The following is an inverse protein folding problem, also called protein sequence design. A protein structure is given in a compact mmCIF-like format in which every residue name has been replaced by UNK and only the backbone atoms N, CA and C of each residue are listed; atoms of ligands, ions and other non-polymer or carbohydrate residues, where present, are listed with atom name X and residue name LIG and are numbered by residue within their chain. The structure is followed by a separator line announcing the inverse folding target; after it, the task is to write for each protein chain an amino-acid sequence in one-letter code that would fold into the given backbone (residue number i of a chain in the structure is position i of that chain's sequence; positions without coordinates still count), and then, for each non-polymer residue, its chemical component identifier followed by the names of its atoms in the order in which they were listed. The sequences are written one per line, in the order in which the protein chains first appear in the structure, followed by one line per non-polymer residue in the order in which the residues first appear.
data_IF_565605499542
#
_entry.id   IF_565605499542
#
_cell.length_a   1.000
_cell.length_b   1.000
_cell.length_c   1.000
_cell.angle_alpha   90.00
_cell.angle_beta   90.00
_cell.angle_gamma   90.00
#
_symmetry.space_group_name_H-M   'P 1'
#
loop_
_entity.id
_entity.type
_entity.pdbx_description
1 polymer ?
#
# COMPACT_ATOMS: atom_id res chain seq x y z
N UNK A 1 -9.91 10.33 -0.18
CA UNK A 1 -9.50 9.11 -1.02
C UNK A 1 -8.59 8.05 0.13
N UNK A 2 -7.28 8.62 0.00
CA UNK A 2 -6.24 7.89 0.77
C UNK A 2 -6.81 7.44 2.76
N UNK A 3 -7.81 8.01 3.27
CA UNK A 3 -8.70 7.51 4.48
C UNK A 3 -9.24 6.27 4.28
N UNK A 4 -9.99 6.37 3.26
CA UNK A 4 -10.75 5.59 3.05
C UNK A 4 -10.05 4.05 2.54
N UNK A 5 -9.53 4.29 1.82
CA UNK A 5 -8.04 3.30 1.84
C UNK A 5 -7.84 2.95 2.62
N UNK A 6 -6.65 3.54 3.99
CA UNK A 6 -6.16 3.08 5.34
C UNK A 6 -7.69 2.32 5.62
N UNK A 7 -8.58 3.09 6.16
CA UNK A 7 -9.91 2.55 6.61
C UNK A 7 -10.36 1.06 5.96
N UNK A 8 -9.58 0.41 4.99
CA UNK A 8 -9.91 -0.63 3.79
C UNK A 8 -8.52 -1.25 4.65
N UNK A 9 -7.75 -1.15 4.81
CA UNK A 9 -6.96 -1.38 5.04
C UNK A 9 -6.69 -2.07 6.50
N UNK A 10 -7.50 -1.33 7.55
CA UNK A 10 -7.44 -1.32 8.94
C UNK A 10 -8.86 -2.92 9.15
N UNK A 11 -9.51 -2.59 7.92
CA UNK A 11 -10.43 -3.84 8.23
C UNK A 11 -9.83 -5.35 7.78
N UNK A 12 -8.87 -5.00 7.02
CA UNK A 12 -8.26 -6.21 6.68
C UNK A 12 -7.16 -6.48 7.77
N UNK A 13 -6.61 -5.99 8.39
CA UNK A 13 -5.67 -5.82 9.36
C UNK A 13 -6.47 -6.65 10.35
N UNK A 14 -7.42 -6.01 11.17
CA UNK A 14 -8.14 -6.87 12.23
C UNK A 14 -8.68 -8.24 11.68
N UNK A 15 -9.39 -8.16 10.69
CA UNK A 15 -9.30 -9.87 9.96
C UNK A 15 -8.64 -10.73 10.30
N UNK A 16 -7.07 -10.53 10.02
CA UNK A 16 -5.77 -10.99 10.12
C UNK A 16 -5.75 -11.31 11.75
N UNK A 17 -6.08 -10.15 12.46
CA UNK A 17 -6.11 -10.38 14.48
C UNK A 17 -6.76 -10.89 14.67
N UNK A 18 -8.06 -11.60 14.28
CA UNK A 18 -9.31 -12.20 14.72
C UNK A 18 -8.89 -13.97 14.22
N UNK A 19 -8.14 -13.97 13.12
CA UNK A 19 -7.55 -15.55 12.56
C UNK A 19 -6.60 -15.93 13.49
N UNK A 20 -5.40 -14.68 13.86
CA UNK A 20 -4.38 -14.97 14.44
C UNK A 20 -4.97 -15.94 16.24
N UNK A 21 -5.89 -14.75 16.30
CA UNK A 21 -6.77 -15.22 18.37
C UNK A 21 -6.92 -16.35 17.81
N UNK A 22 -7.95 -16.87 16.71
CA UNK A 22 -8.48 -18.34 16.83
C UNK A 22 -7.54 -19.16 17.16
N UNK A 23 -6.70 -18.82 15.66
CA UNK A 23 -5.55 -19.95 16.07
C UNK A 23 -4.55 -20.26 17.10
N UNK A 24 -4.57 -19.61 18.48
CA UNK A 24 -3.50 -19.49 19.39
C UNK A 24 -4.99 -20.72 20.30
N UNK A 25 -6.31 -19.90 19.77
CA UNK A 25 -7.30 -20.84 20.69
C UNK A 25 -7.67 -22.20 20.29
N UNK A 26 -6.84 -22.28 19.59
CA UNK A 26 -7.01 -24.01 18.87
C UNK A 26 -5.23 -24.73 18.94
N UNK A 27 -4.33 -23.90 19.10
CA UNK A 27 -3.14 -24.49 19.65
C UNK A 27 -2.05 -24.39 18.47
N UNK A 28 -2.46 -23.38 17.58
CA UNK A 28 -1.99 -23.63 16.10
C UNK A 28 -0.97 -22.36 16.09
N UNK A 29 -0.06 -22.26 16.93
CA UNK A 29 1.12 -21.65 17.08
C UNK A 29 1.87 -21.21 15.85
N UNK A 30 2.61 -22.43 15.19
CA UNK A 30 3.57 -22.12 14.07
C UNK A 30 2.57 -21.34 12.94
N UNK A 31 1.29 -21.49 12.85
CA UNK A 31 0.83 -20.82 12.00
C UNK A 31 0.91 -19.19 12.56
N UNK A 32 0.60 -18.85 13.51
CA UNK A 32 0.78 -17.47 13.92
C UNK A 32 2.18 -16.59 13.96
N UNK A 33 2.99 -17.24 13.93
CA UNK A 33 4.42 -16.04 13.07
C UNK A 33 4.29 -16.21 11.62
N UNK A 34 3.58 -17.23 10.86
CA UNK A 34 3.59 -16.73 9.69
C UNK A 34 2.64 -16.06 9.56
N UNK A 35 1.96 -15.64 10.08
CA UNK A 35 0.43 -14.86 9.97
C UNK A 35 0.91 -13.24 10.18
N UNK A 36 1.73 -12.99 11.20
CA UNK A 36 2.00 -11.62 11.66
C UNK A 36 2.75 -11.32 10.67
N UNK A 37 3.79 -11.97 9.59
CA UNK A 37 4.58 -11.23 8.86
C UNK A 37 3.59 -11.29 7.80
N UNK A 38 2.36 -10.90 7.53
CA UNK A 38 1.17 -10.55 6.55
C UNK A 38 0.46 -9.03 7.57
N UNK A 39 0.64 -9.26 8.75
CA UNK A 39 -0.02 -8.29 9.51
C UNK A 39 0.97 -7.25 9.45
N UNK A 40 2.02 -7.36 9.90
CA UNK A 40 3.19 -5.88 10.30
C UNK A 40 3.16 -5.57 8.73
N UNK A 41 2.95 -6.06 7.60
CA UNK A 41 3.24 -5.28 6.44
C UNK A 41 1.87 -4.44 6.12
N UNK A 42 0.69 -4.99 6.45
CA UNK A 42 -0.59 -4.12 5.81
C UNK A 42 -0.59 -3.34 7.28
N UNK A 43 0.13 -2.82 8.40
CA UNK A 43 -0.08 -2.09 9.08
C UNK A 43 1.11 -1.31 9.29
N UNK A 44 2.77 -1.49 7.94
CA UNK A 44 3.03 -0.38 8.05
C UNK A 44 2.64 0.41 6.31
N UNK A 45 2.29 -0.36 5.82
CA UNK A 45 0.99 0.54 4.69
C UNK A 45 0.20 1.11 4.90
N UNK A 46 -0.44 0.60 5.95
CA UNK A 46 -1.53 1.74 6.45
C UNK A 46 -0.83 2.62 6.79
N UNK A 47 -0.06 2.78 7.71
CA UNK A 47 1.04 3.73 8.66
C UNK A 47 1.49 4.85 7.40
N UNK A 48 2.08 4.27 6.43
CA UNK A 48 2.70 4.73 5.08
C UNK A 48 1.51 5.45 4.50
N UNK A 49 0.79 5.45 4.63
CA UNK A 49 -0.64 5.91 3.09
C UNK A 49 -1.54 7.44 4.20
N UNK A 50 -1.59 6.88 5.50
CA UNK A 50 -1.92 7.84 6.24
C UNK A 50 -1.36 9.10 6.90
N UNK A 51 0.54 8.67 6.78
CA UNK A 51 1.24 9.93 6.63
C UNK A 51 1.73 10.43 5.51
N UNK A 52 1.49 10.11 4.12
CA UNK A 52 2.02 10.35 2.86
C UNK A 52 1.86 11.96 2.86
N UNK A 53 2.63 12.81 2.36
CA UNK A 53 2.32 14.16 2.42
C UNK A 53 1.90 14.34 0.49
N UNK A 54 1.11 14.85 0.00
CA UNK A 54 1.03 15.20 -1.28
C UNK A 54 2.11 15.45 -2.42
N UNK A 55 3.08 15.81 -1.99
CA UNK A 55 4.60 16.75 -2.48
C UNK A 55 3.97 17.75 -2.95
N UNK A 56 3.99 18.55 -2.53
CA UNK A 56 4.39 20.24 -2.85
C UNK A 56 4.71 20.88 -2.90
N UNK A 57 5.64 20.71 -4.66
CA UNK A 57 6.45 22.18 -4.61
C UNK A 57 5.83 23.76 -4.37
N UNK A 58 6.59 24.57 -4.22
CA UNK A 58 6.13 26.09 -3.53
C UNK A 58 5.08 26.74 -4.97
N UNK A 59 4.51 27.63 -4.47
CA UNK A 59 2.99 28.18 -4.87
C UNK A 59 3.01 28.38 -6.47
N UNK A 60 4.20 29.01 -7.50
CA UNK A 60 4.23 29.78 -8.56
C UNK A 60 4.34 28.80 -9.33
N UNK A 61 5.19 27.99 -9.25
CA UNK A 61 5.70 26.92 -10.20
C UNK A 61 4.67 25.98 -10.94
N UNK A 62 3.69 25.90 -10.20
CA UNK A 62 3.01 24.20 -9.63
C UNK A 62 2.01 24.20 -10.59
N UNK A 63 1.09 25.09 -11.85
CA UNK A 63 -0.43 25.29 -12.34
C UNK A 63 0.00 24.12 -13.14
N UNK A 64 1.24 23.76 -14.46
CA UNK A 64 0.63 22.55 -15.29
C UNK A 64 0.92 21.24 -14.57
N UNK A 65 2.22 21.18 -13.70
CA UNK A 65 2.97 20.00 -13.64
C UNK A 65 1.51 19.05 -12.91
N UNK A 66 0.89 19.86 -12.08
CA UNK A 66 -0.48 19.74 -10.90
C UNK A 66 -1.38 18.54 -11.90
N UNK A 67 -1.66 18.87 -13.60
CA UNK A 67 -2.53 18.01 -13.72
C UNK A 67 -2.24 16.62 -13.64
N UNK A 68 -1.06 16.52 -15.16
CA UNK A 68 0.23 15.27 -15.06
C UNK A 68 -0.05 14.24 -13.22
N UNK A 69 0.75 15.34 -12.17
CA UNK A 69 0.91 14.65 -11.22
C UNK A 69 -0.32 14.17 -10.50
N UNK A 70 -1.79 14.61 -10.55
CA UNK A 70 -2.81 14.36 -10.01
C UNK A 70 -3.57 13.27 -10.92
N UNK A 71 -3.88 13.38 -11.91
CA UNK A 71 -4.12 11.92 -12.45
C UNK A 71 -3.12 10.82 -12.41
N UNK A 72 -1.91 10.97 -12.24
CA UNK A 72 -0.83 10.04 -11.31
C UNK A 72 -1.41 9.74 -9.87
N UNK A 73 -1.59 10.02 -9.22
CA UNK A 73 -1.94 10.00 -7.67
C UNK A 73 -3.44 8.72 -8.15
N UNK A 74 -4.35 9.66 -8.55
CA UNK A 74 -5.41 8.94 -8.76
C UNK A 74 -5.69 7.70 -9.66
N UNK A 75 -4.88 7.54 -10.54
CA UNK A 75 -4.47 6.25 -11.01
C UNK A 75 -3.68 5.23 -9.99
N UNK A 76 -3.06 5.33 -9.18
CA UNK A 76 -2.38 5.05 -8.15
C UNK A 76 -3.08 4.41 -7.34
N UNK A 77 -4.12 5.71 -6.58
CA UNK A 77 -5.07 5.32 -5.61
C UNK A 77 -6.59 4.39 -6.02
N UNK A 78 -6.75 4.47 -7.29
CA UNK A 78 -7.29 3.15 -7.87
C UNK A 78 -6.66 1.78 -7.80
N UNK A 79 -5.06 1.32 -8.20
CA UNK A 79 -4.81 0.66 -7.96
C UNK A 79 -4.41 -0.13 -6.19
N UNK A 80 -4.05 0.71 -5.17
CA UNK A 80 -4.34 0.60 -4.07
C UNK A 80 -5.67 0.03 -3.87
N UNK A 81 -7.22 0.43 -4.53
CA UNK A 81 -8.17 0.20 -3.98
C UNK A 81 -8.55 -1.77 -4.46
N UNK A 82 -7.58 -1.50 -5.60
CA UNK A 82 -7.30 -2.95 -6.50
C UNK A 82 -6.64 -4.18 -5.60
N UNK A 83 -5.46 -3.74 -5.10
CA UNK A 83 -4.60 -4.42 -4.15
C UNK A 83 -5.18 -4.93 -2.94
N UNK A 84 -6.33 -3.87 -2.35
CA UNK A 84 -6.77 -3.99 -1.12
C UNK A 84 -8.15 -5.36 -1.27
N UNK A 85 -8.98 -5.35 -2.17
CA UNK A 85 -9.66 -6.66 -2.89
C UNK A 85 -9.06 -7.95 -2.78
N UNK A 86 -7.50 -7.86 -3.46
CA UNK A 86 -6.80 -9.13 -3.45
C UNK A 86 -6.61 -9.05 -1.87
N UNK A 87 -6.03 -8.14 -1.12
CA UNK A 87 -6.14 -8.81 -0.06
C UNK A 87 -6.90 -9.49 0.79
N UNK A 88 -8.19 -9.48 0.14
CA UNK A 88 -9.24 -9.58 1.02
C UNK A 88 -9.69 -11.14 0.75
N UNK A 89 -9.27 -11.32 -0.80
CA UNK A 89 -9.55 -12.36 -1.08
C UNK A 89 -8.29 -13.23 -0.59
N UNK A 90 -7.08 -13.15 -0.36
CA UNK A 90 -6.22 -13.74 0.42
C UNK A 90 -6.30 -13.85 1.85
N UNK A 91 -7.46 -13.38 2.39
CA UNK A 91 -7.87 -13.44 3.58
C UNK A 91 -8.83 -14.56 3.51
N UNK A 92 -9.65 -14.48 2.52
CA UNK A 92 -10.73 -15.49 2.63
C UNK A 92 -10.18 -16.75 2.44
N UNK A 93 -9.09 -16.95 1.57
CA UNK A 93 -8.53 -18.24 1.05
C UNK A 93 -7.82 -19.03 2.67
N UNK A 94 -7.42 -17.54 3.63
CA UNK A 94 -6.76 -18.48 5.07
C UNK A 94 -7.89 -19.11 5.50
N UNK A 95 -8.74 -17.92 5.70
CA UNK A 95 -10.23 -18.92 6.40
C UNK A 95 -10.32 -20.01 6.45
N UNK A 96 -10.42 -20.51 4.74
CA UNK A 96 -10.82 -21.24 4.09
C UNK A 96 -9.87 -22.30 4.39
N UNK A 97 -8.87 -21.91 4.31
CA UNK A 97 -8.05 -23.36 4.85
C UNK A 97 -7.51 -23.78 6.31
N UNK A 98 -8.16 -22.81 7.36
CA UNK A 98 -8.13 -23.79 8.53
C UNK A 98 -8.42 -24.87 8.86
N UNK A 99 -6.93 -25.56 9.53
CA UNK A 99 -7.58 -27.14 9.81
C UNK A 99 -7.35 -27.83 8.75
N UNK A 100 -6.70 -27.29 7.14
CA UNK A 100 -6.18 -28.03 6.34
C UNK A 100 -4.30 -28.25 6.12
N UNK A 101 -4.26 -28.77 5.31
CA UNK A 101 -2.72 -29.05 4.90
C UNK A 101 -2.34 -27.50 4.03
N UNK A 102 -3.49 -26.75 3.24
CA UNK A 102 -3.05 -25.23 2.57
C UNK A 102 -3.24 -24.07 3.28
N UNK A 103 -3.30 -24.64 4.62
CA UNK A 103 -3.10 -23.13 5.48
C UNK A 103 -2.08 -22.25 4.99
N UNK A 104 -0.83 -23.30 4.99
CA UNK A 104 0.61 -22.76 4.74
C UNK A 104 0.85 -21.87 3.06
N UNK A 105 0.20 -22.97 2.85
CA UNK A 105 -0.02 -21.85 1.16
C UNK A 105 -0.61 -20.67 1.06
N UNK A 106 -1.96 -20.53 1.92
CA UNK A 106 -2.21 -19.20 1.67
C UNK A 106 -2.23 -18.63 2.54
N UNK A 107 -1.04 -18.41 3.76
CA UNK A 107 -0.68 -17.69 4.37
C UNK A 107 0.42 -17.12 3.92
N UNK A 108 1.31 -17.63 2.86
CA UNK A 108 2.37 -17.22 2.29
C UNK A 108 1.99 -16.52 0.97
N UNK A 109 0.73 -16.51 0.57
CA UNK A 109 0.09 -15.90 -0.61
C UNK A 109 -0.66 -14.36 0.32
N UNK A 110 -1.10 -14.50 1.41
CA UNK A 110 -1.54 -13.45 2.35
C UNK A 110 -0.02 -12.61 2.60
N UNK A 111 0.69 -12.68 2.43
CA UNK A 111 2.04 -12.37 3.31
C UNK A 111 2.72 -11.46 1.72
N UNK A 112 2.78 -12.44 0.47
CA UNK A 112 2.94 -12.16 -0.80
C UNK A 112 2.22 -10.52 -0.87
N UNK A 113 1.14 -10.77 -0.88
CA UNK A 113 0.04 -9.49 -1.21
C UNK A 113 -0.04 -8.61 -0.39
N UNK A 114 0.39 -8.33 1.06
CA UNK A 114 0.73 -7.34 2.15
C UNK A 114 1.89 -6.89 1.41
N UNK A 115 2.71 -7.64 0.67
CA UNK A 115 4.10 -7.27 0.75
C UNK A 115 3.65 -6.29 -0.55
N UNK A 116 3.47 -6.91 -1.72
CA UNK A 116 2.91 -5.99 -3.20
C UNK A 116 2.34 -4.56 -2.65
N UNK A 117 1.22 -4.31 -1.48
CA UNK A 117 0.76 -3.36 -1.06
C UNK A 117 2.13 -2.43 -0.58
N UNK A 118 2.90 -2.60 -0.10
CA UNK A 118 4.18 -2.10 0.63
C UNK A 118 5.00 -1.26 -0.59
N UNK A 119 5.06 -2.73 -1.46
CA UNK A 119 5.76 -2.16 -2.29
C UNK A 119 5.54 -1.32 -3.89
N UNK A 120 4.05 -1.74 -3.75
CA UNK A 120 3.21 -0.46 -4.32
C UNK A 120 3.46 0.86 -4.60
N UNK A 121 3.31 1.13 -2.54
CA UNK A 121 3.35 2.56 -1.99
C UNK A 121 4.60 3.21 -2.43
N UNK A 122 5.95 2.41 -2.25
CA UNK A 122 7.34 3.10 -2.16
C UNK A 122 7.32 3.19 -3.57
N UNK A 123 6.80 2.32 -4.80
CA UNK A 123 6.72 2.97 -6.26
C UNK A 123 6.17 4.02 -6.49
N UNK A 124 4.84 4.66 -5.91
CA UNK A 124 3.87 6.17 -5.92
C UNK A 124 5.24 7.18 -5.47
N UNK A 125 5.67 6.84 -4.65
CA UNK A 125 6.70 7.55 -4.40
C UNK A 125 7.55 8.35 -5.08
N UNK A 126 8.63 7.04 -5.77
CA UNK A 126 9.37 7.68 -6.77
C UNK A 126 8.76 7.75 -8.27
N UNK A 127 7.56 7.81 -8.50
CA UNK A 127 7.11 8.50 -9.75
C UNK A 127 6.53 9.70 -9.51
N UNK A 128 5.89 10.04 -8.18
CA UNK A 128 5.58 11.50 -8.13
C UNK A 128 6.83 11.89 -7.58
N UNK A 129 8.04 11.47 -7.12
CA UNK A 129 9.17 12.41 -7.23
C UNK A 129 10.06 12.77 -8.97
N UNK A 130 10.03 11.57 -9.84
CA UNK A 130 10.47 11.65 -10.79
C UNK A 130 9.57 12.56 -11.67
N UNK A 131 8.46 13.05 -11.60
CA UNK A 131 7.62 14.00 -12.36
C UNK A 131 8.01 14.92 -11.45
N UNK A 132 8.58 15.30 -10.79
CA UNK A 132 7.97 16.78 -9.90
C UNK A 132 10.09 17.06 -10.29
N UNK A 133 10.91 16.55 -10.81
CA UNK A 133 12.38 16.91 -10.61
C UNK A 133 12.49 17.05 -12.78
N UNK A 134 11.40 16.43 -13.48
CA UNK A 134 11.27 15.99 -14.58
C UNK A 134 10.89 17.73 -14.98
N UNK A 135 9.96 18.01 -14.55
CA UNK A 135 9.17 19.94 -14.46
C UNK A 135 10.47 20.85 -14.50
N UNK A 136 11.70 20.79 -13.47
CA UNK A 136 12.46 21.48 -13.17
C UNK A 136 13.66 22.14 -14.43
N UNK A 137 13.91 20.56 -14.84
CA UNK A 137 14.34 20.54 -16.49
C UNK A 137 14.42 21.57 -17.98
N UNK A 138 13.31 21.98 -17.33
CA UNK A 138 12.72 22.71 -18.68
C UNK A 138 12.79 23.54 -18.81
N UNK A 139 13.07 24.19 -17.46
CA UNK A 139 13.02 26.00 -17.60
C UNK A 139 13.65 26.33 -18.30
N UNK A 140 13.65 27.09 -19.14
CA UNK A 140 15.11 27.58 -20.21
C UNK A 140 15.92 28.71 -18.50
N UNK A 141 17.08 28.23 -18.70
CA UNK A 141 17.78 28.72 -18.38
C UNK A 141 18.45 30.50 -18.57
N UNK A 142 17.51 31.14 -18.09
CA UNK A 142 17.73 32.93 -18.62
C UNK A 142 18.94 33.07 -18.22
N UNK A 143 19.39 33.20 -19.96
CA UNK A 143 20.68 33.88 -20.31
C UNK A 143 21.36 34.93 -19.76
N UNK A 144 22.44 35.19 -19.09
CA UNK A 144 22.66 35.99 -18.46
C UNK A 144 23.39 36.77 -19.68
N UNK A 145 23.20 38.05 -20.17
CA UNK A 145 23.23 38.75 -20.84
C UNK A 145 22.49 40.19 -19.83
N UNK A 146 23.19 41.45 -19.55
CA UNK A 146 24.88 41.58 -19.99
C UNK A 146 25.15 43.31 -19.21
#
# INVERSE_FOLDING_TARGET
MRETIAKRYEEHWQRISAIQRDLISEGGLIYVDDLEGAAVKLRQFIDRIRTASYGYAGFFDAIKVKEGELAAIYQYDLNLMTLAEEVGRAIDNVEAALGTDGLKTAIRSLTKVSQDCVDAFDRRAEVIKELSNGSESDQPTADKAG
#
